data_IF_723198358670
#
_entry.id   IF_723198358670
#
_cell.length_a   1.000
_cell.length_b   1.000
_cell.length_c   1.000
_cell.angle_alpha   90.00
_cell.angle_beta   90.00
_cell.angle_gamma   90.00
#
_symmetry.space_group_name_H-M   'P 1'
#
loop_
_entity.id
_entity.type
_entity.pdbx_description
1 polymer ?
#
# COMPACT_ATOMS: atom_id res chain seq x y z
N UNK A 1 24.73 -14.23 1.51
CA UNK A 1 23.60 -14.47 1.41
C UNK A 1 22.78 -14.44 2.83
N UNK A 2 22.71 -14.06 3.89
CA UNK A 2 22.53 -13.99 5.20
C UNK A 2 21.55 -12.51 5.88
N UNK A 3 21.47 -11.88 5.03
CA UNK A 3 20.48 -10.39 6.04
C UNK A 3 19.21 -10.48 5.27
N UNK A 4 18.90 -11.48 4.59
CA UNK A 4 17.29 -11.45 4.31
C UNK A 4 16.51 -12.39 4.63
N UNK A 5 16.85 -13.02 6.21
CA UNK A 5 15.90 -13.67 7.06
C UNK A 5 16.01 -12.46 8.15
N UNK A 6 16.63 -11.50 8.18
CA UNK A 6 16.50 -10.73 9.69
C UNK A 6 14.86 -10.17 9.78
N UNK A 7 14.66 -9.14 8.33
CA UNK A 7 13.66 -8.01 8.21
C UNK A 7 12.35 -9.35 7.94
N UNK A 8 12.23 -10.28 7.08
CA UNK A 8 11.49 -11.08 7.45
C UNK A 8 10.78 -12.05 8.32
N UNK A 9 11.90 -12.32 8.97
CA UNK A 9 11.83 -12.52 10.60
C UNK A 9 11.40 -11.69 11.87
N UNK A 10 11.43 -10.33 11.46
CA UNK A 10 10.90 -9.26 12.15
C UNK A 10 9.71 -8.69 11.75
N UNK A 11 9.36 -8.95 10.50
CA UNK A 11 7.54 -8.68 10.15
C UNK A 11 7.01 -9.76 10.51
N UNK A 12 7.70 -11.58 10.30
CA UNK A 12 6.79 -12.38 11.22
C UNK A 12 6.49 -12.32 12.29
N UNK A 13 7.56 -11.49 12.96
CA UNK A 13 7.28 -11.45 15.07
C UNK A 13 6.78 -10.38 15.06
N UNK A 14 6.38 -9.68 13.74
CA UNK A 14 5.47 -8.39 14.16
C UNK A 14 3.64 -8.77 14.13
N UNK A 15 3.91 -9.45 12.80
CA UNK A 15 2.92 -10.28 12.69
C UNK A 15 2.42 -11.33 13.72
N UNK A 16 3.34 -11.86 14.58
CA UNK A 16 2.53 -13.00 15.42
C UNK A 16 2.42 -12.35 16.71
N UNK A 17 3.04 -11.27 16.91
CA UNK A 17 2.43 -10.44 18.76
C UNK A 17 0.96 -9.65 18.32
N UNK A 18 0.81 -9.87 16.98
CA UNK A 18 -0.53 -8.23 16.84
C UNK A 18 -1.23 -9.44 17.12
N UNK A 19 -1.55 -10.64 16.56
CA UNK A 19 -2.57 -11.52 16.47
C UNK A 19 -3.34 -11.73 18.24
N UNK A 20 -2.28 -11.59 19.31
CA UNK A 20 -3.19 -11.70 20.38
C UNK A 20 -3.42 -10.31 21.32
N UNK A 21 -3.67 -8.96 20.09
CA UNK A 21 -3.85 -7.84 20.50
C UNK A 21 -5.53 -7.31 20.32
N UNK A 22 -5.83 -8.36 19.10
CA UNK A 22 -7.36 -8.07 18.75
C UNK A 22 -8.38 -8.92 19.21
N UNK A 23 -9.25 -8.43 19.89
CA UNK A 23 -10.39 -9.71 20.36
C UNK A 23 -11.37 -9.13 19.09
N UNK A 24 -12.63 -10.37 19.21
CA UNK A 24 -13.53 -10.25 18.25
C UNK A 24 -14.07 -9.29 17.89
N UNK A 25 -14.45 -8.12 18.78
CA UNK A 25 -15.18 -6.93 18.65
C UNK A 25 -14.27 -6.04 17.85
N UNK A 26 -12.74 -6.26 18.10
CA UNK A 26 -11.50 -5.20 17.43
C UNK A 26 -11.36 -5.72 16.04
N UNK A 27 -11.39 -6.66 15.95
CA UNK A 27 -11.91 -7.13 14.39
C UNK A 27 -12.97 -6.91 13.90
N UNK A 28 -14.04 -7.50 14.22
CA UNK A 28 -15.44 -6.39 13.62
C UNK A 28 -15.16 -4.91 13.40
N UNK A 29 -14.81 -4.20 14.58
CA UNK A 29 -14.91 -2.44 13.99
C UNK A 29 -13.93 -2.45 13.19
N UNK A 30 -13.05 -3.08 13.11
CA UNK A 30 -11.94 -3.03 11.52
C UNK A 30 -12.56 -3.32 10.15
N UNK A 31 -13.08 -4.57 10.39
CA UNK A 31 -13.99 -4.92 8.98
C UNK A 31 -15.17 -3.69 8.98
N UNK A 32 -15.57 -3.86 9.83
CA UNK A 32 -17.17 -2.34 9.12
C UNK A 32 -16.91 -1.58 9.19
N UNK A 33 -15.62 -0.41 9.48
CA UNK A 33 -14.30 0.86 8.84
C UNK A 33 -14.20 0.30 8.04
N UNK A 34 -13.26 -0.53 7.29
CA UNK A 34 -12.75 -1.08 6.66
C UNK A 34 -13.60 -1.06 5.18
N UNK A 35 -14.75 -1.78 5.33
CA UNK A 35 -15.99 -1.37 4.55
C UNK A 35 -16.41 -0.35 4.12
N UNK A 36 -16.85 0.65 5.31
CA UNK A 36 -17.18 2.03 5.50
C UNK A 36 -16.66 2.74 6.04
N UNK A 37 -15.75 3.50 6.12
CA UNK A 37 -15.17 4.30 6.58
C UNK A 37 -15.89 5.60 7.25
N UNK A 38 -17.10 5.99 6.70
CA UNK A 38 -17.76 6.88 6.96
C UNK A 38 -18.66 6.64 7.92
N UNK A 39 -19.01 5.78 8.53
CA UNK A 39 -19.98 4.77 9.96
C UNK A 39 -19.85 6.06 10.94
N UNK A 40 -20.65 6.28 11.63
CA UNK A 40 -20.88 7.45 13.20
C UNK A 40 -20.75 6.27 13.85
N UNK A 41 -20.22 7.13 15.36
CA UNK A 41 -19.77 5.79 15.87
C UNK A 41 -21.06 5.32 16.45
N UNK A 42 -22.28 6.18 16.45
CA UNK A 42 -23.44 5.28 16.88
C UNK A 42 -23.70 4.01 15.82
N UNK A 43 -23.58 4.07 14.66
CA UNK A 43 -23.98 3.50 13.36
C UNK A 43 -22.98 1.93 13.45
N UNK A 44 -21.52 2.22 13.73
CA UNK A 44 -20.86 1.41 14.38
C UNK A 44 -21.22 0.87 15.65
N UNK A 45 -21.50 1.02 16.45
CA UNK A 45 -21.87 0.47 17.72
C UNK A 45 -22.91 -0.36 17.92
N UNK A 46 -24.34 0.17 17.09
CA UNK A 46 -24.96 -1.27 16.45
C UNK A 46 -24.53 -2.14 15.58
N UNK A 47 -23.63 -1.86 14.77
CA UNK A 47 -23.07 -3.02 13.60
C UNK A 47 -22.42 -4.30 14.73
N UNK A 48 -21.85 -3.76 15.94
CA UNK A 48 -20.72 -4.60 16.46
C UNK A 48 -21.96 -4.67 17.71
N UNK A 49 -22.81 -4.71 18.24
CA UNK A 49 -23.06 -5.08 19.10
C UNK A 49 -23.05 -4.30 20.46
N UNK A 50 -22.69 -3.01 20.77
CA UNK A 50 -22.47 -2.18 21.81
C UNK A 50 -22.57 -0.78 22.04
N UNK A 51 -22.51 -0.39 23.20
CA UNK A 51 -23.32 1.06 22.92
C UNK A 51 -21.88 1.66 22.60
N UNK A 52 -22.30 3.05 22.54
CA UNK A 52 -21.40 4.21 21.83
C UNK A 52 -19.55 4.64 22.21
N UNK A 53 -19.52 4.45 24.12
CA UNK A 53 -18.85 4.95 24.72
C UNK A 53 -17.46 3.89 24.16
N UNK A 54 -18.06 2.57 24.79
CA UNK A 54 -16.90 1.31 24.56
C UNK A 54 -16.27 0.92 23.00
N UNK A 55 -16.93 1.40 22.15
CA UNK A 55 -16.96 1.50 20.61
C UNK A 55 -15.85 2.73 20.53
N UNK A 56 -16.28 4.03 20.95
CA UNK A 56 -15.18 5.32 20.86
C UNK A 56 -13.64 5.16 21.48
N UNK A 57 -13.62 4.66 22.44
CA UNK A 57 -12.72 3.70 23.02
C UNK A 57 -11.79 2.85 22.41
N UNK A 58 -12.34 1.73 21.89
CA UNK A 58 -11.73 1.22 21.08
C UNK A 58 -10.82 1.31 19.94
N UNK A 59 -12.13 2.16 19.19
CA UNK A 59 -11.65 3.07 17.72
C UNK A 59 -10.43 3.64 17.90
N UNK A 60 -10.03 4.35 19.14
CA UNK A 60 -9.18 5.48 19.32
C UNK A 60 -8.17 4.67 19.86
N UNK A 61 -8.04 3.95 20.72
CA UNK A 61 -6.95 2.10 20.83
C UNK A 61 -6.61 1.92 19.54
N UNK A 62 -7.23 1.29 18.46
CA UNK A 62 -7.15 1.14 17.31
C UNK A 62 -6.29 2.16 16.47
N UNK A 63 -6.49 3.18 16.30
CA UNK A 63 -5.89 4.52 15.82
C UNK A 63 -4.53 4.81 16.12
N UNK A 64 -4.42 4.95 17.68
CA UNK A 64 -3.30 4.83 18.47
C UNK A 64 -2.10 3.55 18.52
N UNK A 65 -2.56 2.71 18.34
CA UNK A 65 -1.67 1.45 18.12
C UNK A 65 -1.48 1.01 16.84
N UNK A 66 -2.05 2.14 15.36
CA UNK A 66 -1.59 1.59 14.08
C UNK A 66 -2.52 0.85 13.76
N UNK A 67 -3.17 0.26 14.25
CA UNK A 67 -4.08 -0.64 13.14
C UNK A 67 -5.07 0.07 12.80
N UNK A 68 -6.00 1.62 12.28
CA UNK A 68 -5.97 2.25 11.83
C UNK A 68 -5.25 3.09 11.62
N UNK A 69 -4.35 3.06 10.46
CA UNK A 69 -3.66 4.56 9.93
C UNK A 69 -4.37 5.29 9.32
N UNK A 70 -5.78 5.53 9.33
CA UNK A 70 -6.32 7.02 8.25
C UNK A 70 -7.86 6.13 7.69
N UNK A 71 -8.03 7.62 7.38
CA UNK A 71 -9.37 7.14 6.48
C UNK A 71 -9.24 8.25 5.11
N UNK A 72 -9.70 7.30 4.45
CA UNK A 72 -9.25 8.15 2.82
C UNK A 72 -11.06 8.06 2.02
N UNK A 73 -11.26 8.73 1.09
CA UNK A 73 -12.25 8.52 0.42
C UNK A 73 -11.84 7.22 -0.61
N UNK A 74 -12.69 6.40 -1.44
CA UNK A 74 -12.29 5.78 -2.68
C UNK A 74 -12.49 6.83 -4.02
N UNK A 75 -11.96 7.61 -4.56
CA UNK A 75 -12.22 7.80 -5.86
C UNK A 75 -11.82 7.54 -7.08
N UNK A 76 -13.11 7.82 -7.71
CA UNK A 76 -13.26 6.96 -9.14
C UNK A 76 -12.37 7.99 -9.95
N UNK A 77 -11.11 6.99 -10.62
CA UNK A 77 -9.23 8.02 -11.10
C UNK A 77 -10.26 7.69 -12.70
N UNK A 78 -11.17 6.98 -13.22
CA UNK A 78 -11.11 7.08 -14.71
C UNK A 78 -12.14 8.12 -14.61
N UNK A 79 -13.11 8.62 -14.10
CA UNK A 79 -13.84 9.74 -14.13
C UNK A 79 -12.88 11.16 -14.21
N UNK A 80 -11.99 11.28 -13.38
CA UNK A 80 -11.05 12.44 -13.33
C UNK A 80 -9.74 12.37 -14.35
N UNK A 81 -10.28 11.02 -15.49
CA UNK A 81 -8.93 10.93 -16.40
C UNK A 81 -8.04 10.61 -16.18
N UNK A 82 -7.79 9.60 -15.41
CA UNK A 82 -6.75 9.25 -14.50
C UNK A 82 -6.40 7.58 -15.27
N UNK A 83 -7.27 7.27 -16.20
CA UNK A 83 -7.54 5.69 -16.38
C UNK A 83 -6.43 4.86 -16.70
N UNK A 84 -5.06 5.56 -17.77
CA UNK A 84 -4.45 4.55 -17.37
C UNK A 84 -3.32 3.60 -16.40
N UNK A 85 -3.39 2.32 -16.15
CA UNK A 85 -2.29 1.97 -15.20
C UNK A 85 -1.62 0.99 -15.97
N UNK A 86 -0.46 1.45 -15.73
CA UNK A 86 0.93 0.62 -15.65
C UNK A 86 1.54 -0.57 -14.80
N UNK A 87 1.38 -1.61 -14.82
CA UNK A 87 2.93 -2.17 -13.44
C UNK A 87 4.32 -2.34 -14.29
N UNK A 88 5.16 -2.15 -13.78
CA UNK A 88 6.21 -1.82 -14.02
C UNK A 88 7.28 -2.53 -13.07
N UNK A 89 7.70 -3.76 -13.62
CA UNK A 89 9.05 -4.68 -13.18
C UNK A 89 10.42 -3.86 -13.14
N UNK A 90 10.95 -3.46 -11.77
CA UNK A 90 12.14 -2.70 -11.80
C UNK A 90 13.37 -3.84 -11.18
N UNK A 91 14.01 -3.67 -11.81
CA UNK A 91 15.42 -4.72 -11.50
C UNK A 91 16.54 -3.57 -11.10
N UNK A 92 17.25 -3.78 -10.18
CA UNK A 92 18.12 -2.86 -9.53
C UNK A 92 19.36 -3.09 -9.91
N UNK A 93 20.79 -2.42 -10.03
CA UNK A 93 22.01 -2.86 -10.19
C UNK A 93 22.81 -2.81 -9.28
N UNK A 94 22.37 -2.72 -8.29
CA UNK A 94 22.77 -3.13 -6.44
C UNK A 94 21.41 -3.29 -5.65
N UNK A 95 21.59 -4.48 -4.68
CA UNK A 95 20.68 -4.82 -4.32
C UNK A 95 21.10 -4.78 -2.87
N UNK A 96 22.14 -4.08 -2.06
CA UNK A 96 22.54 -4.11 -0.69
C UNK A 96 21.64 -3.18 -0.13
N UNK A 97 22.23 -3.12 1.13
CA UNK A 97 20.58 -2.59 1.61
C UNK A 97 20.90 -0.76 1.41
N UNK A 98 22.23 -0.45 1.55
CA UNK A 98 22.33 1.38 1.06
C UNK A 98 21.47 1.38 -0.28
N UNK A 99 21.67 1.01 -0.81
CA UNK A 99 20.76 0.99 -2.45
C UNK A 99 19.53 0.97 -2.33
N UNK A 100 18.96 -0.34 -1.59
CA UNK A 100 17.56 -0.77 -1.86
C UNK A 100 16.66 0.61 -0.71
N UNK A 101 17.24 0.86 0.06
CA UNK A 101 17.58 2.44 1.22
C UNK A 101 17.00 3.52 0.19
N UNK A 102 18.31 3.72 -0.64
CA UNK A 102 17.96 4.70 -1.87
C UNK A 102 16.80 4.84 -2.39
N UNK A 103 16.60 3.49 -3.26
CA UNK A 103 15.66 3.63 -4.10
C UNK A 103 14.31 3.57 -2.87
N UNK A 104 13.83 2.86 -1.59
CA UNK A 104 12.70 3.10 -1.41
C UNK A 104 12.28 4.31 -0.59
N UNK A 105 13.55 5.43 -0.09
CA UNK A 105 13.22 6.72 -0.05
C UNK A 105 12.88 7.66 -1.28
N UNK A 106 13.51 7.66 -2.26
CA UNK A 106 13.13 7.72 -3.90
C UNK A 106 11.61 7.43 -4.41
N UNK A 107 11.61 6.41 -4.28
CA UNK A 107 9.73 6.25 -4.89
C UNK A 107 8.93 6.73 -4.68
N UNK A 108 9.05 7.19 -3.27
CA UNK A 108 7.77 8.12 -2.27
C UNK A 108 7.67 9.13 -2.90
N UNK A 109 8.43 9.44 -3.49
CA UNK A 109 8.31 11.03 -4.16
C UNK A 109 7.71 10.79 -5.24
N UNK A 110 7.44 9.86 -5.78
CA UNK A 110 6.82 10.30 -7.48
C UNK A 110 5.27 9.79 -6.93
N UNK A 111 4.81 10.76 -7.47
CA UNK A 111 3.14 10.51 -7.69
C UNK A 111 2.50 9.82 -8.01
N UNK A 112 2.82 9.39 -9.24
CA UNK A 112 2.56 8.37 -10.00
C UNK A 112 2.58 7.16 -9.89
N UNK A 113 3.47 6.63 -8.77
CA UNK A 113 3.38 5.61 -7.97
C UNK A 113 2.70 5.02 -7.27
N UNK A 114 1.66 4.53 -7.17
CA UNK A 114 0.76 4.64 -6.32
C UNK A 114 0.99 2.99 -5.33
N UNK A 115 1.68 2.19 -6.13
CA UNK A 115 2.12 0.98 -4.83
C UNK A 115 3.85 0.80 -5.13
N UNK A 116 4.44 0.06 -4.43
CA UNK A 116 5.58 -0.22 -4.57
C UNK A 116 5.83 -1.48 -4.37
N UNK A 117 6.08 -2.52 -4.48
CA UNK A 117 6.14 -3.83 -3.80
C UNK A 117 7.79 -4.48 -3.99
N UNK A 118 8.78 -4.77 -2.64
CA UNK A 118 9.68 -5.50 -3.27
C UNK A 118 9.61 -7.30 -3.38
N UNK A 119 9.81 -7.74 -4.35
CA UNK A 119 9.50 -9.06 -5.16
C UNK A 119 10.54 -9.95 -4.14
N UNK A 120 10.07 -11.33 -4.21
CA UNK A 120 11.29 -12.41 -4.15
C UNK A 120 11.23 -13.26 -5.46
N UNK A 121 12.11 -12.33 -6.94
CA UNK A 121 11.37 -13.13 -8.41
C UNK A 121 12.64 -12.76 -8.78
N UNK A 122 12.38 -12.34 -10.16
CA UNK A 122 13.43 -12.21 -11.29
C UNK A 122 13.84 -11.13 -11.35
N UNK A 123 12.76 -10.18 -10.61
CA UNK A 123 13.22 -8.77 -10.70
C UNK A 123 12.95 -8.42 -9.38
N UNK A 124 13.69 -6.89 -9.08
CA UNK A 124 13.12 -6.09 -7.80
C UNK A 124 12.48 -5.46 -7.00
N UNK A 125 11.81 -5.10 -7.50
CA UNK A 125 10.52 -4.23 -7.47
C UNK A 125 9.68 -4.06 -8.50
N UNK A 126 7.86 -4.45 -8.12
CA UNK A 126 6.74 -4.08 -8.58
C UNK A 126 6.36 -2.92 -8.67
N UNK A 127 6.05 -2.16 -9.02
CA UNK A 127 5.08 -0.48 -8.79
C UNK A 127 4.01 -0.85 -9.94
N UNK A 128 2.82 0.03 -9.35
CA UNK A 128 1.56 0.05 -9.94
C UNK A 128 1.80 1.93 -10.49
N UNK A 129 1.55 1.77 -11.76
CA UNK A 129 1.64 3.27 -12.11
C UNK A 129 0.19 4.01 -12.39
N UNK A 130 0.08 5.01 -12.04
CA UNK A 130 -1.13 5.71 -13.12
C UNK A 130 -0.86 6.85 -13.31
N UNK A 131 -1.94 6.80 -14.71
CA UNK A 131 -1.52 8.31 -15.69
C UNK A 131 -2.74 8.51 -16.02
N UNK A 132 -2.66 9.69 -16.87
CA UNK A 132 -3.94 10.13 -17.52
C UNK A 132 -4.10 9.12 -18.70
N UNK A 133 -2.62 8.78 -19.59
CA UNK A 133 -2.54 8.56 -20.84
C UNK A 133 -1.48 7.59 -20.95
N UNK A 134 -1.16 7.08 -22.01
CA UNK A 134 -0.21 6.56 -22.61
C UNK A 134 1.35 7.54 -22.41
N UNK A 135 0.90 8.35 -23.06
CA UNK A 135 1.71 9.47 -23.20
C UNK A 135 2.41 10.04 -21.90
N UNK A 136 1.67 10.38 -21.10
CA UNK A 136 2.19 10.73 -19.79
C UNK A 136 2.72 9.58 -19.13
N UNK A 137 2.47 8.48 -19.58
CA UNK A 137 3.08 6.93 -19.05
C UNK A 137 4.55 6.97 -19.29
N UNK A 138 5.03 7.44 -20.80
CA UNK A 138 5.88 7.58 -21.28
C UNK A 138 7.12 8.41 -20.79
N UNK A 139 6.30 9.38 -20.81
CA UNK A 139 7.22 10.53 -19.44
C UNK A 139 7.43 10.03 -17.96
N UNK A 140 6.53 9.54 -17.79
CA UNK A 140 6.79 9.37 -16.10
C UNK A 140 7.73 8.28 -15.82
N UNK A 141 7.93 7.46 -16.71
CA UNK A 141 8.99 6.28 -17.17
C UNK A 141 10.30 6.47 -17.41
N UNK A 142 10.52 7.62 -18.53
CA UNK A 142 11.57 8.32 -18.87
C UNK A 142 12.10 8.92 -17.84
N UNK A 143 11.78 10.12 -16.86
CA UNK A 143 11.97 11.34 -16.72
C UNK A 143 11.84 10.73 -14.99
N UNK A 144 11.07 9.96 -14.32
CA UNK A 144 11.23 9.68 -13.17
C UNK A 144 11.63 8.21 -12.33
N UNK A 145 10.73 7.19 -13.40
CA UNK A 145 10.93 5.72 -12.64
C UNK A 145 12.17 5.33 -13.09
N UNK A 146 13.06 5.43 -14.23
CA UNK A 146 14.20 4.87 -15.04
C UNK A 146 15.23 6.07 -14.40
N UNK A 147 14.68 7.31 -13.66
CA UNK A 147 16.04 8.14 -12.86
C UNK A 147 16.24 7.96 -11.77
N UNK A 148 15.20 7.04 -10.58
CA UNK A 148 15.63 6.69 -9.52
C UNK A 148 16.72 5.75 -9.28
N UNK A 149 17.22 5.49 -7.63
CA UNK A 149 18.47 5.31 -7.44
C UNK A 149 18.79 3.57 -7.77
N UNK A 150 19.73 3.23 -8.49
CA UNK A 150 20.04 1.97 -8.78
C UNK A 150 19.23 1.37 -9.98
N UNK A 151 18.00 1.88 -10.44
CA UNK A 151 17.61 1.32 -11.34
C UNK A 151 18.63 1.01 -12.53
N UNK A 152 18.44 -0.46 -13.52
CA UNK A 152 19.52 -0.72 -14.19
C UNK A 152 18.34 -1.39 -15.29
N UNK A 153 17.18 -1.63 -15.43
CA UNK A 153 15.96 -2.39 -16.21
C UNK A 153 14.89 -1.83 -15.52
N UNK A 154 14.12 -1.80 -16.73
CA UNK A 154 12.18 -1.58 -16.03
C UNK A 154 11.41 -2.40 -17.36
N UNK A 155 10.70 -3.24 -17.12
CA UNK A 155 9.49 -4.06 -18.13
C UNK A 155 8.37 -3.39 -17.95
N UNK A 156 7.66 -3.04 -18.31
CA UNK A 156 6.01 -2.62 -18.33
C UNK A 156 4.77 -3.58 -19.07
N UNK A 157 3.92 -3.78 -18.06
CA UNK A 157 2.73 -3.98 -18.44
C UNK A 157 1.49 -3.14 -18.50
N UNK A 158 0.79 -3.11 -19.92
CA UNK A 158 -0.57 -2.08 -19.26
C UNK A 158 -1.72 -2.55 -19.30
N UNK A 159 -2.32 -2.70 -17.76
CA UNK A 159 -3.37 -2.97 -17.82
C UNK A 159 -4.78 -2.46 -18.77
N UNK A 160 -5.07 -3.58 -19.68
CA UNK A 160 -6.17 -3.33 -20.63
C UNK A 160 -7.32 -3.35 -19.67
N UNK A 161 -7.79 -3.78 -18.78
CA UNK A 161 -8.68 -3.08 -17.59
C UNK A 161 -8.54 -3.46 -16.43
N UNK A 162 -9.05 -2.64 -15.38
CA UNK A 162 -8.79 -2.74 -14.19
C UNK A 162 -9.87 -3.50 -13.83
N UNK A 163 -10.36 -4.95 -13.43
CA UNK A 163 -11.44 -5.43 -13.32
C UNK A 163 -11.75 -5.54 -11.58
N UNK A 164 -10.84 -5.26 -10.78
CA UNK A 164 -10.97 -4.47 -9.46
C UNK A 164 -9.95 -3.94 -8.81
N UNK A 165 -10.29 -2.70 -8.13
CA UNK A 165 -9.31 -1.82 -7.54
C UNK A 165 -9.61 -1.53 -6.25
N UNK A 166 -9.15 -1.84 -5.29
CA UNK A 166 -9.64 -2.10 -3.38
C UNK A 166 -7.93 -2.37 -2.89
#
# INVERSE_FOLDING_TARGET
MIYHNGQILANLTRISMTEDQLDRIDRNILSALGSNGRLSMSELAAKVGLSKTPVQARVKRLEKDGFIRGYQAIIDRERMGEGHVAFVQVKLSDTRSAALDAFNRAVQAVPEIEQCHMMASSFDYLLKVRTTDIAAYRRVLGERISALPHVAQTSTFVAMETVKDR
#
